data_IF_069398948070
#
_entry.id   IF_069398948070
#
_cell.length_a   1.000
_cell.length_b   1.000
_cell.length_c   1.000
_cell.angle_alpha   90.00
_cell.angle_beta   90.00
_cell.angle_gamma   90.00
#
_symmetry.space_group_name_H-M   'P 1'
#
loop_
_entity.id
_entity.type
_entity.pdbx_description
1 polymer ?
#
# COMPACT_ATOMS: atom_id res chain seq x y z
N UNK A 1 28.84 -7.16 -0.70
CA UNK A 1 28.49 -6.21 -0.37
C UNK A 1 26.85 -6.45 0.72
N UNK A 2 27.39 -5.87 2.08
CA UNK A 2 26.09 -6.00 3.08
C UNK A 2 24.93 -4.74 2.50
N UNK A 3 23.99 -5.54 2.35
CA UNK A 3 22.86 -4.84 2.48
C UNK A 3 22.53 -3.82 3.72
N UNK A 4 22.43 -2.99 3.49
CA UNK A 4 21.72 -1.47 5.08
C UNK A 4 20.05 -1.69 4.72
N UNK A 5 19.86 -2.38 6.17
CA UNK A 5 18.36 -3.04 5.55
C UNK A 5 17.43 -1.79 7.04
N UNK A 6 18.41 -0.81 7.49
CA UNK A 6 17.78 0.89 8.04
C UNK A 6 17.48 1.84 6.75
N UNK A 7 18.14 0.71 5.76
CA UNK A 7 17.33 1.98 4.37
C UNK A 7 16.60 1.64 3.66
N UNK A 8 15.29 0.51 4.33
CA UNK A 8 13.92 -0.40 3.86
C UNK A 8 13.04 0.00 5.05
N UNK A 9 11.95 0.08 4.48
CA UNK A 9 10.68 -0.02 5.88
C UNK A 9 9.14 -0.55 4.55
N UNK A 10 8.78 -1.33 5.77
CA UNK A 10 7.63 -1.33 4.69
C UNK A 10 6.53 -0.80 6.01
N UNK A 11 5.86 0.59 5.54
CA UNK A 11 4.72 1.51 5.80
C UNK A 11 3.96 1.16 5.55
N UNK A 12 2.72 1.30 6.34
CA UNK A 12 1.26 1.22 7.00
C UNK A 12 0.96 2.80 6.99
N UNK A 13 -0.39 2.71 7.18
CA UNK A 13 -1.33 3.61 7.33
C UNK A 13 -2.64 3.49 8.60
N UNK A 14 -2.42 4.00 9.73
CA UNK A 14 -4.01 3.54 10.21
C UNK A 14 -4.69 4.93 10.77
N UNK A 15 -5.75 5.29 10.47
CA UNK A 15 -7.17 6.09 10.22
C UNK A 15 -7.77 6.09 10.98
N UNK A 16 -8.31 4.51 11.79
CA UNK A 16 -9.39 4.00 12.33
C UNK A 16 -8.84 2.93 13.67
N UNK A 17 -9.28 2.33 14.27
CA UNK A 17 -9.00 1.41 15.33
C UNK A 17 -8.70 0.23 14.31
N UNK A 18 -9.63 -0.19 13.82
CA UNK A 18 -9.47 -0.80 12.65
C UNK A 18 -8.76 -1.13 12.16
N UNK A 19 -8.23 -0.12 11.35
CA UNK A 19 -7.23 -0.04 10.33
C UNK A 19 -5.51 -0.28 11.15
N UNK A 20 -5.59 0.50 12.62
CA UNK A 20 -4.75 0.36 13.35
C UNK A 20 -4.32 -1.54 13.79
N UNK A 21 -5.37 -1.98 14.43
CA UNK A 21 -5.56 -3.62 14.60
C UNK A 21 -5.09 -4.12 13.38
N UNK A 22 -5.25 -4.02 12.20
CA UNK A 22 -5.11 -4.81 11.05
C UNK A 22 -3.74 -4.57 10.77
N UNK A 23 -3.37 -3.31 10.60
CA UNK A 23 -2.04 -2.97 10.37
C UNK A 23 -0.35 -3.82 11.45
N UNK A 24 -1.45 -4.07 12.70
CA UNK A 24 -0.22 -4.56 13.68
C UNK A 24 -0.21 -5.38 13.28
N UNK A 25 -1.37 -6.62 12.70
CA UNK A 25 -1.56 -7.79 12.26
C UNK A 25 -0.07 -8.40 11.18
N UNK A 26 -0.96 -7.47 9.96
CA UNK A 26 0.18 -7.36 9.05
C UNK A 26 1.37 -7.48 9.72
N UNK A 27 1.79 -5.99 10.20
CA UNK A 27 3.40 -6.53 11.13
C UNK A 27 3.92 -7.53 11.74
N UNK A 28 3.13 -7.74 12.99
CA UNK A 28 3.37 -9.21 13.65
C UNK A 28 3.83 -10.28 12.52
N UNK A 29 2.77 -10.28 11.87
CA UNK A 29 3.22 -11.53 10.63
C UNK A 29 4.61 -11.34 9.82
N UNK A 30 4.50 -10.18 9.09
CA UNK A 30 6.05 -9.73 8.61
C UNK A 30 7.18 -9.55 9.39
N UNK A 31 7.22 -9.48 10.74
CA UNK A 31 8.12 -10.23 12.12
C UNK A 31 8.38 -11.35 11.74
N UNK A 32 7.22 -12.13 12.05
CA UNK A 32 7.11 -13.72 12.27
C UNK A 32 7.82 -14.18 11.09
N UNK A 33 7.79 -13.60 9.70
CA UNK A 33 8.21 -14.13 8.39
C UNK A 33 9.72 -13.75 8.24
N UNK A 34 10.35 -12.90 9.61
CA UNK A 34 12.09 -12.76 9.67
C UNK A 34 12.29 -10.99 8.51
N UNK A 35 10.90 -10.23 8.59
CA UNK A 35 11.97 -9.11 7.76
C UNK A 35 12.70 -9.07 8.06
N UNK A 36 13.68 -8.08 7.51
CA UNK A 36 14.62 -7.38 7.93
C UNK A 36 14.45 -5.94 8.01
N UNK A 37 13.70 -5.41 6.94
CA UNK A 37 13.52 -3.71 6.95
C UNK A 37 12.49 -3.39 8.39
N UNK A 38 12.99 -2.27 7.98
CA UNK A 38 12.12 -1.45 9.22
C UNK A 38 10.30 -1.62 9.24
N UNK A 39 9.96 -1.51 10.16
CA UNK A 39 8.40 -1.38 10.22
C UNK A 39 7.99 -0.22 10.83
N UNK A 40 7.21 0.66 10.17
CA UNK A 40 6.89 1.67 10.30
C UNK A 40 5.33 2.16 9.99
N UNK A 41 4.57 2.27 11.22
CA UNK A 41 3.51 2.92 11.23
C UNK A 41 3.04 4.29 11.41
N UNK A 42 2.65 5.03 10.16
CA UNK A 42 1.64 6.43 10.28
C UNK A 42 0.21 5.77 10.88
N UNK A 43 0.16 6.46 12.27
CA UNK A 43 -0.86 6.55 13.00
C UNK A 43 -1.54 8.08 12.54
N UNK A 44 -2.93 8.06 12.75
CA UNK A 44 -4.05 9.11 13.22
C UNK A 44 -2.90 10.06 14.75
N UNK A 45 -2.43 11.19 14.58
CA UNK A 45 -2.20 11.54 15.70
C UNK A 45 -2.75 11.77 16.72
N UNK A 46 -4.25 11.98 16.66
CA UNK A 46 -4.90 12.20 17.67
C UNK A 46 -4.35 10.60 18.80
N UNK A 47 -4.64 9.67 18.07
CA UNK A 47 -3.97 8.28 19.02
C UNK A 47 -2.79 8.63 19.95
N UNK A 48 -1.63 9.18 19.46
CA UNK A 48 -0.95 9.91 20.33
C UNK A 48 -1.11 11.04 21.03
N UNK A 49 -1.78 11.96 20.87
CA UNK A 49 -1.56 13.13 21.61
C UNK A 49 -2.57 13.50 22.31
N UNK A 50 -3.77 12.80 21.78
CA UNK A 50 -5.41 12.69 23.05
C UNK A 50 -5.71 11.68 24.12
N UNK A 51 -5.40 11.60 25.13
CA UNK A 51 -4.88 10.19 25.73
C UNK A 51 -6.52 10.43 26.67
N UNK A 52 -7.23 11.64 26.68
CA UNK A 52 -8.38 11.53 27.59
C UNK A 52 -9.60 10.89 26.69
N UNK A 53 -9.46 10.45 25.11
CA UNK A 53 -10.06 10.43 24.46
C UNK A 53 -9.74 8.92 23.54
N UNK A 54 -8.43 8.60 23.50
CA UNK A 54 -7.54 7.34 23.10
C UNK A 54 -6.31 6.56 24.28
N UNK A 55 -7.11 7.03 24.84
CA UNK A 55 -5.99 6.16 26.03
C UNK A 55 -5.41 4.42 25.66
N UNK A 56 -6.69 3.72 25.00
CA UNK A 56 -6.38 2.31 24.65
C UNK A 56 -5.86 2.33 23.46
N UNK A 57 -5.67 3.13 22.68
CA UNK A 57 -5.15 3.19 21.14
C UNK A 57 -3.69 3.41 21.53
N UNK A 58 -3.43 4.57 22.54
CA UNK A 58 -2.16 5.00 22.92
C UNK A 58 -1.19 3.38 23.40
N UNK A 59 -1.91 3.01 24.59
CA UNK A 59 -1.24 2.15 25.03
C UNK A 59 -1.12 1.07 24.43
N UNK A 60 -2.24 0.05 23.21
CA UNK A 60 -1.90 -0.58 22.65
C UNK A 60 -0.92 -0.47 21.61
N UNK A 61 -0.83 0.83 20.71
CA UNK A 61 0.09 1.12 19.66
C UNK A 61 2.03 1.41 20.84
N UNK A 62 1.83 1.96 21.93
CA UNK A 62 2.94 2.23 22.63
C UNK A 62 3.51 0.91 22.76
N UNK A 63 3.36 -0.23 23.58
CA UNK A 63 3.10 -1.19 23.63
C UNK A 63 3.32 -2.33 22.30
N UNK A 64 3.04 -2.47 21.42
CA UNK A 64 3.40 -3.32 20.07
C UNK A 64 4.47 -2.83 19.36
N UNK A 65 4.47 -1.06 19.09
CA UNK A 65 5.83 -0.64 19.44
C UNK A 65 6.82 -1.36 19.81
N UNK A 66 7.16 -1.37 21.12
CA UNK A 66 8.44 -2.05 21.54
C UNK A 66 8.45 -3.30 21.42
N UNK A 67 7.36 -4.13 21.77
CA UNK A 67 7.23 -5.61 21.26
C UNK A 67 7.64 -5.98 19.74
N UNK A 68 7.73 -5.44 18.96
CA UNK A 68 7.78 -5.85 17.23
C UNK A 68 8.65 -4.94 16.82
N UNK A 69 9.49 -3.84 17.86
CA UNK A 69 10.25 -2.84 17.26
C UNK A 69 9.86 -2.06 15.68
N UNK A 70 8.28 -1.46 15.97
CA UNK A 70 7.80 -0.92 15.01
C UNK A 70 7.74 0.99 15.69
N UNK A 71 8.36 1.96 14.69
CA UNK A 71 8.22 2.98 14.58
C UNK A 71 7.03 3.56 13.92
N UNK A 72 6.58 4.28 15.21
CA UNK A 72 4.99 5.00 15.62
C UNK A 72 5.52 6.46 15.01
N UNK A 73 4.87 6.83 13.24
CA UNK A 73 5.14 8.37 13.17
C UNK A 73 3.51 8.89 13.26
N UNK A 74 2.98 9.62 14.28
CA UNK A 74 1.99 10.33 14.09
C UNK A 74 1.76 11.37 12.96
N UNK A 75 0.40 11.10 12.19
CA UNK A 75 0.38 11.88 10.84
C UNK A 75 -1.18 12.67 10.94
N UNK A 76 -0.96 13.71 10.58
CA UNK A 76 -2.47 14.45 10.91
C UNK A 76 -3.27 13.80 9.35
N UNK A 77 -4.43 13.72 9.84
CA UNK A 77 -5.65 13.35 9.26
C UNK A 77 -5.73 14.74 8.03
N UNK A 78 -4.99 14.51 6.61
CA UNK A 78 -5.63 15.62 6.43
C UNK A 78 -6.80 15.72 5.54
N UNK A 79 -7.48 16.81 6.37
CA UNK A 79 -8.64 17.05 5.81
C UNK A 79 -8.85 17.76 4.15
N UNK A 80 -8.49 17.07 3.11
CA UNK A 80 -8.40 17.93 2.01
C UNK A 80 -9.96 17.96 1.08
N UNK A 81 -10.71 19.13 0.93
CA UNK A 81 -11.64 18.73 0.42
C UNK A 81 -12.85 19.17 0.96
N UNK A 82 -13.72 20.15 1.00
CA UNK A 82 -15.14 20.51 2.46
C UNK A 82 -16.49 19.50 1.74
N UNK A 83 -16.13 17.92 1.34
CA UNK A 83 -17.15 17.09 0.88
C UNK A 83 -17.06 16.27 2.15
N UNK A 84 -18.52 16.25 2.41
CA UNK A 84 -19.04 15.78 3.88
C UNK A 84 -19.00 13.87 3.91
N UNK A 85 -18.51 13.32 3.16
CA UNK A 85 -18.21 11.91 2.93
C UNK A 85 -17.12 11.46 3.54
N UNK A 86 -16.73 10.82 5.05
CA UNK A 86 -15.94 11.03 5.54
C UNK A 86 -14.48 9.86 5.54
N UNK A 87 -15.36 8.62 4.74
CA UNK A 87 -15.04 7.66 3.98
C UNK A 87 -13.46 8.02 2.72
N UNK A 88 -13.95 8.84 2.30
CA UNK A 88 -12.68 9.44 1.12
C UNK A 88 -11.59 10.11 1.58
N UNK A 89 -11.65 10.63 2.83
CA UNK A 89 -10.93 12.08 3.65
C UNK A 89 -9.84 10.70 3.78
N UNK A 90 -9.93 9.76 4.07
CA UNK A 90 -8.86 8.25 4.93
C UNK A 90 -7.92 8.27 3.81
N UNK A 91 -8.58 8.27 2.90
CA UNK A 91 -7.92 7.09 1.13
C UNK A 91 -6.62 7.96 1.12
N UNK A 92 -6.72 9.72 0.90
CA UNK A 92 -5.72 10.07 0.60
C UNK A 92 -4.69 10.31 1.34
N UNK A 93 -4.97 10.12 2.49
CA UNK A 93 -3.82 9.84 4.08
C UNK A 93 -2.86 9.22 3.82
N UNK A 94 -3.26 8.16 3.22
CA UNK A 94 -1.96 6.79 2.82
C UNK A 94 -1.10 7.45 1.54
N UNK A 95 -1.55 8.47 0.98
CA UNK A 95 -0.44 9.34 -0.16
C UNK A 95 0.49 10.03 1.26
N UNK A 96 0.24 9.97 2.21
CA UNK A 96 1.44 10.60 3.57
C UNK A 96 2.56 9.71 3.28
N UNK A 97 2.77 8.57 3.07
CA UNK A 97 3.96 7.36 2.67
C UNK A 97 4.93 8.03 1.94
N UNK A 98 4.56 8.71 1.12
CA UNK A 98 5.78 9.32 -0.12
C UNK A 98 6.19 10.49 0.13
N UNK A 99 6.17 10.71 2.15
CA UNK A 99 7.36 11.49 2.44
C UNK A 99 7.95 11.13 3.63
N UNK A 100 8.39 9.71 3.01
CA UNK A 100 9.01 8.79 4.16
C UNK A 100 10.37 8.91 3.64
N UNK A 101 10.88 10.06 2.86
CA UNK A 101 12.32 10.21 2.52
C UNK A 101 13.52 10.02 3.55
N UNK A 102 13.49 9.45 4.50
CA UNK A 102 14.26 8.77 5.44
C UNK A 102 14.70 7.61 4.63
N UNK A 103 14.36 7.21 4.08
CA UNK A 103 14.46 5.35 3.79
C UNK A 103 14.60 5.88 2.03
N UNK A 104 15.56 4.86 1.50
CA UNK A 104 15.76 4.87 0.32
C UNK A 104 14.80 3.90 -0.64
N UNK A 105 14.31 3.20 0.38
CA UNK A 105 12.89 2.35 -0.47
C UNK A 105 11.81 1.97 0.09
N UNK A 106 10.53 1.91 0.22
CA UNK A 106 9.69 1.46 1.17
C UNK A 106 8.60 0.52 0.30
N UNK A 107 8.14 0.03 1.08
CA UNK A 107 6.90 -1.10 0.45
C UNK A 107 6.05 -0.33 1.60
N UNK A 108 4.58 0.03 0.73
CA UNK A 108 3.53 0.39 1.31
C UNK A 108 2.74 -1.18 0.74
N UNK A 109 1.74 -1.44 2.11
CA UNK A 109 0.60 -2.31 1.93
C UNK A 109 -0.77 -1.63 2.62
N UNK A 110 -1.40 -1.73 2.17
CA UNK A 110 -3.22 -1.51 2.35
C UNK A 110 -3.74 -2.18 3.34
N UNK A 111 -4.12 -1.07 4.38
CA UNK A 111 -4.24 -2.15 5.55
C UNK A 111 -5.66 -2.97 5.50
N UNK A 112 -6.33 -3.46 4.36
CA UNK A 112 -7.65 -4.17 4.22
C UNK A 112 -7.06 -5.27 3.33
N UNK A 113 -6.07 -5.54 3.91
CA UNK A 113 -5.11 -7.29 3.79
C UNK A 113 -5.00 -8.05 5.12
N UNK A 114 -4.36 -8.85 4.51
CA UNK A 114 -3.52 -10.39 5.63
C UNK A 114 -2.66 -10.63 4.35
N UNK A 115 -1.17 -10.70 5.35
CA UNK A 115 0.27 -11.98 4.91
C UNK A 115 -0.60 -12.97 5.42
N UNK A 116 -0.16 -13.99 4.39
CA UNK A 116 -0.31 -15.28 4.31
C UNK A 116 1.08 -16.14 4.51
N UNK A 117 1.98 -15.80 3.85
CA UNK A 117 2.65 -16.75 3.80
C UNK A 117 4.28 -15.48 3.31
N UNK A 118 5.22 -15.99 4.51
CA UNK A 118 6.81 -14.82 4.18
C UNK A 118 6.56 -13.54 4.29
N UNK A 119 7.52 -12.83 3.92
CA UNK A 119 7.93 -11.71 3.77
C UNK A 119 7.74 -11.34 2.25
N UNK A 120 7.88 -9.93 2.04
CA UNK A 120 8.05 -9.26 0.76
C UNK A 120 9.26 -8.50 0.15
N UNK A 121 10.41 -8.68 0.75
CA UNK A 121 11.60 -8.23 1.10
C UNK A 121 12.24 -8.09 -0.19
N UNK A 122 11.92 -9.11 -1.21
CA UNK A 122 12.50 -9.31 -2.08
C UNK A 122 11.90 -7.91 -3.48
N UNK A 123 10.50 -7.38 -3.01
CA UNK A 123 10.26 -6.34 -3.60
C UNK A 123 11.51 -4.78 -3.34
N UNK A 124 12.12 -4.93 -2.30
CA UNK A 124 12.76 -4.03 -2.04
C UNK A 124 14.03 -3.68 -3.14
N UNK A 125 14.31 -5.05 -3.78
CA UNK A 125 15.52 -4.83 -5.09
C UNK A 125 14.80 -4.44 -6.31
N UNK A 126 13.69 -4.27 -6.41
CA UNK A 126 12.99 -3.97 -7.94
C UNK A 126 14.20 -3.10 -8.29
N UNK A 127 14.36 -3.13 -9.88
CA UNK A 127 15.06 -2.10 -10.35
C UNK A 127 14.88 -0.75 -10.24
N UNK A 128 15.91 0.57 -10.31
CA UNK A 128 15.81 1.80 -9.96
C UNK A 128 13.93 2.56 -10.45
N UNK A 129 13.16 2.87 -9.90
CA UNK A 129 11.83 3.19 -10.17
C UNK A 129 11.51 3.89 -9.12
N UNK A 130 10.80 5.15 -9.46
CA UNK A 130 10.13 6.34 -8.71
C UNK A 130 8.92 5.40 -7.50
N UNK A 131 8.09 5.10 -8.63
CA UNK A 131 7.01 3.93 -8.21
C UNK A 131 6.83 2.78 -8.93
N UNK A 132 6.47 1.70 -8.15
CA UNK A 132 6.16 0.09 -8.83
C UNK A 132 4.85 -0.11 -8.44
N UNK A 133 3.91 -0.44 -8.92
CA UNK A 133 2.79 -0.45 -8.46
C UNK A 133 1.88 -1.88 -9.07
N UNK A 134 0.94 -2.37 -8.79
CA UNK A 134 0.31 -3.55 -9.82
C UNK A 134 -0.84 -2.86 -10.63
N UNK A 135 -1.17 -3.49 -11.77
CA UNK A 135 -2.51 -3.01 -12.50
C UNK A 135 -3.79 -3.47 -11.82
N UNK A 136 -4.82 -2.88 -11.66
CA UNK A 136 -6.02 -3.04 -11.15
C UNK A 136 -6.63 -3.73 -12.37
N UNK A 137 -6.19 -5.28 -12.89
CA UNK A 137 -6.67 -5.88 -13.51
C UNK A 137 -8.36 -6.00 -14.31
N UNK A 138 -9.29 -5.67 -12.54
CA UNK A 138 -10.77 -6.21 -12.67
C UNK A 138 -11.02 -4.64 -13.30
N UNK A 139 -10.23 -3.79 -13.56
CA UNK A 139 -10.78 -2.24 -14.13
C UNK A 139 -11.25 -2.52 -15.09
N UNK A 140 -10.27 -2.73 -15.89
CA UNK A 140 -9.77 -2.92 -17.41
C UNK A 140 -11.00 -3.10 -18.40
N UNK A 141 -12.05 -2.31 -19.00
CA UNK A 141 -13.03 -2.23 -19.14
C UNK A 141 -13.16 -3.12 -20.62
N UNK A 142 -11.86 -3.30 -21.21
CA UNK A 142 -11.88 -4.00 -22.42
C UNK A 142 -10.67 -4.74 -22.17
N UNK A 143 -11.38 -6.13 -21.78
CA UNK A 143 -10.59 -7.46 -21.73
C UNK A 143 -10.14 -7.55 -23.12
N UNK A 144 -9.16 -7.46 -23.53
CA UNK A 144 -7.39 -7.85 -24.09
C UNK A 144 -7.52 -7.94 -25.50
N UNK A 145 -8.70 -7.04 -26.06
CA UNK A 145 -8.74 -6.87 -27.49
C UNK A 145 -8.65 -5.61 -28.04
N UNK A 146 -7.94 -5.04 -27.54
CA UNK A 146 -7.35 -3.52 -28.00
C UNK A 146 -6.39 -2.98 -26.93
N UNK A 147 -5.23 -3.62 -26.77
CA UNK A 147 -4.35 -3.26 -25.74
C UNK A 147 -3.70 -1.76 -26.76
N UNK A 148 -3.78 -1.14 -26.37
CA UNK A 148 -2.99 0.38 -26.02
C UNK A 148 -2.82 0.05 -24.62
N UNK A 149 -1.04 0.52 -24.70
CA UNK A 149 -0.01 0.26 -23.33
C UNK A 149 -1.06 1.68 -22.37
N UNK A 150 -1.69 2.69 -23.05
CA UNK A 150 -1.97 3.78 -22.13
C UNK A 150 -3.70 3.46 -21.26
N UNK A 151 -4.31 2.25 -21.58
CA UNK A 151 -5.34 1.95 -20.67
C UNK A 151 -5.71 0.88 -19.47
N UNK A 152 -4.22 0.49 -18.93
CA UNK A 152 -3.85 0.12 -17.82
C UNK A 152 -4.56 1.05 -16.78
N UNK A 153 -5.45 0.48 -15.70
CA UNK A 153 -6.24 1.25 -14.68
C UNK A 153 -5.02 0.39 -13.39
N UNK A 154 -4.38 1.32 -12.86
CA UNK A 154 -3.24 0.99 -11.41
C UNK A 154 -4.01 1.05 -10.18
N UNK A 155 -3.29 0.19 -9.08
CA UNK A 155 -3.80 -0.27 -7.77
C UNK A 155 -3.17 -0.10 -6.83
N UNK A 156 -3.42 0.97 -5.46
CA UNK A 156 -1.98 1.07 -4.75
C UNK A 156 -2.46 0.45 -3.42
N UNK A 157 -2.73 -0.67 -4.12
CA UNK A 157 -2.75 -2.00 -2.53
C UNK A 157 -1.69 -1.98 -1.89
N UNK A 158 -0.55 -2.51 -3.11
CA UNK A 158 1.19 -2.46 -2.98
C UNK A 158 1.43 -1.63 -3.41
N UNK A 159 2.78 -0.58 -2.74
CA UNK A 159 3.21 0.37 -4.31
C UNK A 159 4.82 -0.02 -3.05
N UNK A 160 5.53 0.25 -4.03
CA UNK A 160 7.01 0.08 -3.47
C UNK A 160 7.66 1.51 -4.16
N UNK A 161 8.29 2.34 -3.42
CA UNK A 161 8.29 3.44 -3.26
C UNK A 161 10.01 3.98 -3.46
N UNK A 162 10.21 5.06 -4.03
CA UNK A 162 11.37 5.54 -3.90
C UNK A 162 11.27 6.92 -3.15
N UNK A 163 11.15 7.46 -2.14
CA UNK A 163 10.18 8.54 -1.71
C UNK A 163 11.56 10.18 -2.07
N UNK A 164 11.26 10.86 -2.16
CA UNK A 164 11.73 11.97 -2.12
C UNK A 164 10.79 13.20 -2.51
N UNK A 165 11.01 14.68 -1.70
CA UNK A 165 11.08 15.70 -1.19
C UNK A 165 10.03 16.24 -2.75
N UNK A 166 10.73 15.50 -4.12
CA UNK A 166 10.02 15.73 -5.11
C UNK A 166 9.05 15.09 -6.10
N UNK A 167 8.83 14.04 -5.15
CA UNK A 167 7.64 12.92 -5.65
C UNK A 167 6.49 13.41 -4.88
N UNK A 168 6.89 13.50 -3.73
CA UNK A 168 5.96 13.80 -2.73
C UNK A 168 5.19 15.29 -2.83
N UNK A 169 6.05 15.87 -3.60
CA UNK A 169 5.12 17.66 -3.76
C UNK A 169 4.50 17.39 -5.05
N UNK A 170 4.89 16.06 -5.86
CA UNK A 170 4.19 16.20 -7.03
C UNK A 170 2.80 15.56 -6.60
N UNK A 171 2.48 14.74 -5.81
CA UNK A 171 1.30 14.25 -4.81
C UNK A 171 0.84 15.09 -4.69
N UNK A 172 0.97 15.92 -3.29
CA UNK A 172 0.61 17.00 -2.92
C UNK A 172 -0.09 17.89 -3.65
N UNK A 173 0.30 18.34 -4.85
CA UNK A 173 -0.34 19.53 -5.77
C UNK A 173 -1.34 18.14 -6.53
N UNK A 174 -1.07 16.98 -6.77
CA UNK A 174 -2.21 16.14 -7.56
C UNK A 174 -3.10 15.97 -6.24
N UNK A 175 -3.16 16.00 -4.81
CA UNK A 175 -4.20 16.07 -4.10
C UNK A 175 -5.09 16.95 -4.18
N UNK A 176 -4.21 18.13 -4.58
CA UNK A 176 -4.79 19.58 -4.22
C UNK A 176 -5.52 20.12 -5.42
N UNK A 177 -5.11 19.48 -6.43
CA UNK A 177 -6.17 19.54 -8.72
C UNK A 177 -6.82 18.61 -8.06
N UNK A 178 -7.36 17.81 -7.78
CA UNK A 178 -7.81 16.52 -7.68
C UNK A 178 -9.28 17.06 -8.01
N UNK A 179 -9.98 16.58 -9.04
CA UNK A 179 -11.57 16.89 -9.40
C UNK A 179 -12.42 15.82 -8.38
N UNK A 180 -13.67 16.05 -8.00
CA UNK A 180 -14.53 16.15 -7.57
C UNK A 180 -14.85 14.48 -6.33
N UNK A 181 -14.50 13.47 -8.15
CA UNK A 181 -14.85 11.79 -8.18
C UNK A 181 -13.59 11.59 -8.22
N UNK A 182 -12.59 12.13 -8.72
CA UNK A 182 -11.32 11.45 -8.09
C UNK A 182 -10.78 10.72 -6.95
N UNK A 183 -10.26 9.66 -7.07
CA UNK A 183 -10.33 8.87 -5.63
C UNK A 183 -8.40 8.50 -5.61
N UNK A 184 -8.14 8.70 -4.83
CA UNK A 184 -6.34 8.28 -4.50
C UNK A 184 -5.74 7.20 -5.70
N UNK A 185 -6.40 6.20 -6.15
CA UNK A 185 -5.76 5.36 -7.47
C UNK A 185 -5.96 5.84 -8.62
N UNK A 186 -6.86 7.14 -8.90
CA UNK A 186 -7.02 7.76 -10.17
C UNK A 186 -5.71 8.74 -10.01
N UNK A 187 -5.05 9.07 -9.23
CA UNK A 187 -4.37 10.27 -9.36
C UNK A 187 -2.78 10.07 -9.17
N UNK A 188 -2.54 8.23 -9.85
CA UNK A 188 -0.94 7.97 -9.95
C UNK A 188 -1.03 8.72 -11.09
N UNK A 189 -1.66 8.81 -12.29
CA UNK A 189 -1.01 9.36 -13.31
C UNK A 189 -0.96 10.94 -13.65
N UNK A 190 -1.55 11.41 -12.33
CA UNK A 190 -1.37 13.23 -12.03
C UNK A 190 0.33 13.10 -11.48
N UNK A 191 0.78 12.80 -10.58
CA UNK A 191 1.58 12.66 -9.88
C UNK A 191 3.18 11.74 -10.68
N UNK A 192 3.05 11.02 -11.61
CA UNK A 192 3.55 10.09 -12.48
C UNK A 192 4.12 11.02 -13.79
N UNK A 193 4.98 11.29 -13.91
CA UNK A 193 5.50 12.31 -14.60
C UNK A 193 5.85 11.70 -16.21
N UNK A 194 5.98 10.76 -16.10
CA UNK A 194 6.61 10.12 -17.07
C UNK A 194 6.40 8.22 -17.17
N UNK A 195 5.97 7.22 -17.86
CA UNK A 195 5.34 5.98 -17.85
C UNK A 195 7.02 5.38 -17.76
N UNK A 196 8.05 5.59 -17.62
CA UNK A 196 9.20 5.53 -17.35
C UNK A 196 10.15 5.35 -15.56
N UNK A 197 8.55 6.74 -14.81
CA UNK A 197 8.91 6.13 -13.41
C UNK A 197 7.56 5.16 -12.98
N UNK A 198 7.15 4.26 -13.72
CA UNK A 198 6.47 3.47 -13.43
C UNK A 198 7.03 1.89 -13.82
N UNK A 199 7.41 1.29 -13.09
CA UNK A 199 7.43 -0.72 -12.82
C UNK A 199 6.68 -1.32 -12.47
N UNK A 200 5.40 -1.66 -13.26
CA UNK A 200 4.59 -2.60 -13.48
C UNK A 200 3.51 -2.08 -14.06
N UNK A 201 3.54 -2.95 -15.87
CA UNK A 201 1.99 -3.33 -16.20
C UNK A 201 2.63 -4.10 -16.99
N UNK A 202 3.34 -4.64 -17.88
CA UNK A 202 3.22 -5.50 -18.84
C UNK A 202 4.74 -6.23 -19.30
N UNK A 203 6.23 -5.92 -18.60
CA UNK A 203 7.28 -6.10 -18.89
C UNK A 203 8.11 -7.16 -18.29
N UNK A 204 7.25 -6.96 -16.83
CA UNK A 204 7.88 -8.47 -16.04
C UNK A 204 6.90 -9.39 -15.86
N UNK A 205 5.98 -9.38 -16.82
CA UNK A 205 4.97 -10.50 -16.54
C UNK A 205 5.20 -12.09 -17.23
N UNK A 206 6.21 -12.04 -17.88
CA UNK A 206 6.62 -13.79 -18.02
C UNK A 206 7.12 -13.52 -16.87
N UNK A 207 6.58 -15.00 -16.12
CA UNK A 207 7.08 -15.56 -15.11
C UNK A 207 8.36 -16.39 -16.21
N UNK A 208 9.51 -16.82 -15.03
CA UNK A 208 10.42 -17.80 -15.82
C UNK A 208 9.85 -18.89 -16.74
N UNK A 209 8.23 -18.92 -16.91
CA UNK A 209 7.60 -20.38 -17.70
C UNK A 209 6.65 -19.56 -18.24
N UNK A 210 6.50 -18.85 -18.90
CA UNK A 210 5.81 -17.67 -19.66
C UNK A 210 4.17 -18.43 -19.25
N UNK A 211 3.87 -17.83 -17.90
CA UNK A 211 2.49 -17.94 -17.33
C UNK A 211 2.18 -17.02 -17.50
N UNK A 212 0.70 -16.78 -17.63
CA UNK A 212 0.01 -15.00 -17.51
C UNK A 212 -0.05 -14.82 -15.92
N UNK A 213 0.30 -13.75 -15.38
CA UNK A 213 0.64 -13.25 -14.36
C UNK A 213 -0.71 -12.74 -13.89
N UNK A 214 -1.94 -13.00 -14.40
CA UNK A 214 -3.19 -12.94 -14.26
C UNK A 214 -4.00 -14.19 -14.29
N UNK A 215 -4.77 -14.88 -13.47
CA UNK A 215 -5.93 -15.97 -13.48
C UNK A 215 -6.93 -15.39 -13.28
N UNK A 216 -8.09 -15.89 -14.43
CA UNK A 216 -9.23 -15.93 -14.19
C UNK A 216 -9.84 -16.83 -13.77
N UNK A 217 -10.01 -16.57 -12.20
CA UNK A 217 -10.83 -17.80 -11.38
C UNK A 217 -12.12 -17.90 -11.80
N UNK A 218 -12.87 -17.47 -12.59
CA UNK A 218 -14.22 -17.59 -12.56
C UNK A 218 -14.76 -18.89 -13.01
N UNK A 219 -14.07 -19.64 -14.03
CA UNK A 219 -14.08 -20.61 -14.91
C UNK A 219 -13.33 -21.67 -13.82
N UNK A 220 -12.68 -21.38 -12.86
CA UNK A 220 -11.91 -22.77 -11.69
C UNK A 220 -13.60 -23.18 -10.79
N UNK A 221 -13.26 -24.05 -9.95
CA UNK A 221 -14.09 -24.55 -9.41
C UNK A 221 -13.66 -25.15 -7.79
N UNK A 222 -12.53 -24.97 -7.90
CA UNK A 222 -11.58 -23.99 -6.66
C UNK A 222 -10.85 -23.58 -6.85
N UNK A 223 -10.60 -22.00 -7.31
CA UNK A 223 -9.33 -21.61 -7.48
C UNK A 223 -8.10 -21.22 -5.81
N UNK A 224 -9.17 -21.13 -5.33
CA UNK A 224 -8.54 -21.49 -3.22
C UNK A 224 -7.53 -22.37 -3.42
N UNK A 225 -7.66 -23.47 -3.60
CA UNK A 225 -6.51 -24.65 -3.45
C UNK A 225 -5.72 -24.80 -4.57
N UNK A 226 -6.08 -24.04 -5.63
CA UNK A 226 -4.78 -23.78 -6.66
C UNK A 226 -3.82 -22.82 -6.18
N UNK A 227 -4.10 -21.18 -5.65
CA UNK A 227 -2.87 -20.38 -5.66
C UNK A 227 -2.69 -19.88 -3.85
N UNK A 228 -3.39 -20.53 -3.34
CA UNK A 228 -3.49 -20.59 -1.76
C UNK A 228 -1.83 -20.52 -1.20
N UNK A 229 -1.07 -21.83 -2.05
CA UNK A 229 0.41 -21.93 -1.30
C UNK A 229 1.16 -21.32 -1.71
N UNK A 230 0.71 -20.27 -3.11
CA UNK A 230 1.73 -19.15 -3.64
C UNK A 230 1.13 -17.65 -3.33
N UNK A 231 0.38 -17.63 -2.34
CA UNK A 231 -0.26 -16.33 -2.23
C UNK A 231 0.66 -15.83 -0.57
N UNK A 232 1.36 -14.54 -1.24
CA UNK A 232 2.26 -14.35 0.15
C UNK A 232 0.96 -13.22 0.48
N UNK A 233 0.45 -12.53 0.01
CA UNK A 233 -0.63 -10.73 0.31
C UNK A 233 -1.74 -11.31 -0.04
N UNK A 234 -2.79 -11.28 0.74
CA UNK A 234 -4.39 -11.32 0.38
C UNK A 234 -4.78 -10.03 0.51
N UNK A 235 -5.59 -9.16 -0.52
CA UNK A 235 -6.69 -7.86 -0.16
C UNK A 235 -7.53 -7.72 -0.35
N UNK A 236 -8.80 -7.41 0.51
CA UNK A 236 -9.97 -7.68 0.37
C UNK A 236 -10.59 -6.33 -0.32
N UNK A 237 -10.86 -6.22 -1.69
CA UNK A 237 -11.15 -5.19 -2.28
C UNK A 237 -12.78 -5.01 -2.35
N UNK A 238 -13.44 -5.91 -1.64
CA UNK A 238 -14.63 -5.69 -2.13
C UNK A 238 -16.04 -4.93 -0.96
N UNK A 239 -15.64 -3.29 -1.47
CA UNK A 239 -16.77 -2.27 -0.88
C UNK A 239 -17.61 -2.65 -1.66
N UNK A 240 -19.33 -2.64 -1.00
CA UNK A 240 -19.43 -2.14 0.78
C UNK A 240 -19.53 -2.94 0.95
N UNK A 241 -18.86 -4.81 0.87
CA UNK A 241 -18.74 -5.42 2.07
C UNK A 241 -18.01 -5.31 2.87
N UNK A 242 -18.59 -5.16 4.34
CA UNK A 242 -17.95 -5.57 5.47
C UNK A 242 -16.50 -6.07 5.60
N UNK A 243 -15.21 -5.43 5.98
CA UNK A 243 -14.02 -6.50 6.38
C UNK A 243 -13.94 -7.51 6.98
N UNK A 244 -13.01 -8.58 7.09
CA UNK A 244 -13.23 -9.31 8.29
C UNK A 244 -12.91 -9.16 9.62
N UNK A 245 -12.87 -7.91 9.65
CA UNK A 245 -12.54 -7.19 11.41
C UNK A 245 -14.26 -6.67 11.96
#
# INVERSE_FOLDING_TARGET
DSIDWSKFAYVLYATSSSHMCNSMMIFAELRKFNTRAELVLLVKQEFLSDLDNHKHEYETLTKFSSDFNVVLKPTPVTQIGGDEVDIWKSSFTKLMVFNESDYDRIIYLDADAIVLQGNLDELFFLPPVKLAVPTAYWLTKIQYEKMAIDEFQLTNIVMVIQPSRELFARVLNAIENKRKNEYDMDLHFSYLADTHEQVFAHRLLETSNREPAYYETKHMEKPGEYFAENIKYLHFSDAPVPKPW
#
